data_IF_936580636848
#
_entry.id   IF_936580636848
#
_cell.length_a   1.000
_cell.length_b   1.000
_cell.length_c   1.000
_cell.angle_alpha   90.00
_cell.angle_beta   90.00
_cell.angle_gamma   90.00
#
_symmetry.space_group_name_H-M   'P 1'
#
loop_
_entity.id
_entity.type
_entity.pdbx_description
1 polymer ?
#
# COMPACT_ATOMS: atom_id res chain seq x y z
N UNK A 1 -1.38 -40.65 74.75
CA UNK A 1 -2.37 -39.41 74.37
C UNK A 1 -1.21 -37.91 73.91
N UNK A 2 -1.39 -37.74 72.39
CA UNK A 2 0.22 -36.72 71.87
C UNK A 2 -0.64 -35.14 73.12
N UNK A 3 0.36 -34.44 73.59
CA UNK A 3 -0.02 -33.10 74.20
C UNK A 3 -0.79 -32.19 73.21
N UNK A 4 -1.55 -31.50 73.81
CA UNK A 4 -2.17 -30.45 72.78
C UNK A 4 -0.54 -29.40 72.41
N UNK A 5 0.07 -28.81 73.11
CA UNK A 5 1.51 -28.47 72.83
C UNK A 5 1.79 -28.88 71.13
N UNK A 6 2.14 -30.27 71.55
CA UNK A 6 2.63 -31.34 70.32
C UNK A 6 1.87 -31.20 69.16
N UNK A 7 0.50 -30.92 69.35
CA UNK A 7 -0.43 -30.93 67.91
C UNK A 7 -0.55 -29.51 67.63
N UNK A 8 -0.10 -28.44 68.46
CA UNK A 8 -0.14 -27.31 67.87
C UNK A 8 1.66 -26.34 66.78
N UNK A 9 2.12 -27.54 67.36
CA UNK A 9 3.45 -27.37 67.10
C UNK A 9 3.82 -27.68 65.61
N UNK A 10 3.39 -29.09 65.39
CA UNK A 10 3.02 -30.07 64.49
C UNK A 10 2.29 -28.86 63.09
N UNK A 11 1.12 -29.01 63.66
CA UNK A 11 0.29 -28.17 62.69
C UNK A 11 0.84 -26.35 62.25
N UNK A 12 1.44 -25.68 63.18
CA UNK A 12 2.01 -24.98 62.65
C UNK A 12 3.17 -25.02 61.56
N UNK A 13 3.88 -25.94 62.18
CA UNK A 13 5.13 -26.33 61.14
C UNK A 13 4.56 -26.48 59.71
N UNK A 14 3.36 -27.62 59.45
CA UNK A 14 3.16 -27.58 58.07
C UNK A 14 2.09 -26.15 57.29
N UNK A 15 1.66 -25.88 58.25
CA UNK A 15 0.87 -24.29 57.94
C UNK A 15 2.21 -23.80 57.44
N UNK A 16 3.15 -23.18 57.70
CA UNK A 16 4.08 -22.24 57.23
C UNK A 16 4.94 -23.31 56.08
N UNK A 17 5.14 -24.39 55.92
CA UNK A 17 5.59 -25.28 55.12
C UNK A 17 4.39 -24.93 53.88
N UNK A 18 3.41 -25.09 53.92
CA UNK A 18 2.72 -24.91 52.55
C UNK A 18 2.54 -23.48 52.25
N UNK A 19 2.40 -22.37 52.89
CA UNK A 19 2.37 -21.34 52.29
C UNK A 19 3.68 -20.71 52.12
N UNK A 20 4.50 -21.50 52.78
CA UNK A 20 6.05 -21.25 51.94
C UNK A 20 6.45 -22.32 50.21
N UNK A 21 5.63 -22.90 50.15
CA UNK A 21 5.70 -23.98 48.90
C UNK A 21 4.64 -23.13 47.99
N UNK A 22 3.48 -22.72 48.28
CA UNK A 22 2.51 -21.76 47.39
C UNK A 22 3.39 -20.40 47.20
N UNK A 23 4.09 -19.72 47.79
CA UNK A 23 4.49 -18.70 47.36
C UNK A 23 5.82 -18.62 46.17
N UNK A 24 6.77 -20.18 46.72
CA UNK A 24 7.79 -20.39 45.71
C UNK A 24 6.90 -21.25 44.44
N UNK A 25 5.88 -21.24 44.63
CA UNK A 25 4.86 -22.09 43.33
C UNK A 25 4.19 -20.90 42.19
N UNK A 26 3.98 -20.01 42.89
CA UNK A 26 3.42 -18.86 42.42
C UNK A 26 4.39 -17.98 41.28
N UNK A 27 5.58 -18.14 42.58
CA UNK A 27 7.05 -17.05 41.81
C UNK A 27 7.42 -17.93 40.44
N UNK A 28 7.64 -19.60 40.84
CA UNK A 28 7.92 -20.12 40.08
C UNK A 28 7.38 -20.36 38.44
N UNK A 29 6.10 -20.00 38.67
CA UNK A 29 5.02 -20.20 37.45
C UNK A 29 5.12 -18.73 36.85
N UNK A 30 5.24 -17.87 37.83
CA UNK A 30 5.11 -16.49 37.06
C UNK A 30 6.43 -15.95 36.19
N UNK A 31 7.65 -16.86 36.52
CA UNK A 31 9.23 -16.46 36.36
C UNK A 31 9.87 -17.45 35.17
N UNK A 32 8.76 -18.16 34.58
CA UNK A 32 9.26 -19.06 33.40
C UNK A 32 10.22 -18.52 32.37
N UNK A 33 11.19 -19.06 32.33
CA UNK A 33 12.18 -18.41 31.68
C UNK A 33 12.20 -18.96 29.83
N UNK A 34 11.59 -20.33 29.82
CA UNK A 34 11.19 -20.94 28.83
C UNK A 34 10.38 -19.68 27.83
N UNK A 35 9.39 -19.38 28.72
CA UNK A 35 8.58 -18.67 27.85
C UNK A 35 8.52 -17.32 27.08
N UNK A 36 9.24 -16.70 28.12
CA UNK A 36 10.01 -15.20 27.97
C UNK A 36 10.90 -15.53 26.75
N UNK A 37 11.87 -16.74 26.64
CA UNK A 37 13.06 -16.81 25.50
C UNK A 37 12.31 -17.27 24.04
N UNK A 38 11.19 -18.13 24.61
CA UNK A 38 10.16 -18.70 23.31
C UNK A 38 8.93 -17.45 22.65
N UNK A 39 8.87 -15.99 23.13
CA UNK A 39 8.15 -15.40 22.63
C UNK A 39 9.55 -14.01 22.30
N UNK A 40 10.78 -13.79 23.08
CA UNK A 40 12.22 -13.36 22.49
C UNK A 40 12.39 -14.10 21.06
N UNK A 41 12.09 -15.07 21.04
CA UNK A 41 12.36 -15.95 19.68
C UNK A 41 11.22 -15.76 18.96
N UNK A 42 10.05 -15.71 19.33
CA UNK A 42 9.34 -15.29 17.86
C UNK A 42 9.29 -14.22 17.34
N UNK A 43 9.17 -12.85 18.37
CA UNK A 43 9.29 -11.46 17.84
C UNK A 43 10.42 -11.61 17.32
N UNK A 44 11.68 -11.90 17.49
CA UNK A 44 12.48 -11.64 16.80
C UNK A 44 13.03 -12.71 14.95
N UNK A 45 11.84 -13.51 15.14
CA UNK A 45 11.49 -14.13 13.68
C UNK A 45 10.48 -13.36 12.97
N UNK A 46 9.16 -12.79 13.26
CA UNK A 46 8.53 -12.26 12.81
C UNK A 46 8.84 -10.72 12.33
N UNK A 47 9.62 -10.26 13.34
CA UNK A 47 10.40 -8.98 13.31
C UNK A 47 11.43 -9.28 12.08
N UNK A 48 12.33 -10.07 11.78
CA UNK A 48 13.29 -10.67 10.87
C UNK A 48 12.41 -10.79 9.95
N UNK A 49 11.29 -11.79 9.76
CA UNK A 49 10.23 -11.64 8.24
C UNK A 49 9.50 -11.02 7.89
N UNK A 50 9.16 -9.88 8.76
CA UNK A 50 8.29 -8.45 8.28
C UNK A 50 9.66 -7.79 7.55
N UNK A 51 11.18 -7.76 8.14
CA UNK A 51 12.03 -6.86 7.89
C UNK A 51 12.86 -7.31 6.43
N UNK A 52 12.37 -9.02 6.22
CA UNK A 52 13.07 -8.96 5.13
C UNK A 52 12.13 -8.87 4.14
N UNK A 53 10.61 -8.61 4.03
CA UNK A 53 9.62 -8.62 3.01
C UNK A 53 9.95 -7.53 3.11
N UNK A 54 10.04 -6.20 3.77
CA UNK A 54 10.60 -4.56 3.63
C UNK A 54 11.69 -4.50 2.96
N UNK A 55 13.03 -5.40 3.07
CA UNK A 55 13.75 -4.90 2.49
C UNK A 55 13.98 -5.85 1.13
N UNK A 56 13.58 -6.51 0.53
CA UNK A 56 12.83 -7.16 -0.18
C UNK A 56 11.82 -6.70 -1.20
N UNK A 57 11.27 -5.16 -0.47
CA UNK A 57 10.11 -4.91 -1.08
C UNK A 57 11.01 -2.90 -1.65
N UNK A 58 12.87 -2.46 -0.68
CA UNK A 58 13.11 -1.62 -0.86
C UNK A 58 14.15 -1.28 -1.10
N UNK A 59 14.70 -2.91 -1.51
CA UNK A 59 15.85 -2.57 -2.13
C UNK A 59 15.98 -3.31 -3.45
N UNK A 60 15.18 -4.48 -3.59
CA UNK A 60 15.17 -4.88 -5.18
C UNK A 60 14.40 -3.54 -5.79
N UNK A 61 14.56 -3.09 -6.91
CA UNK A 61 14.64 -2.64 -7.99
C UNK A 61 13.41 -3.44 -8.42
N UNK A 62 11.82 -3.55 -8.87
CA UNK A 62 11.11 -4.12 -9.12
C UNK A 62 11.64 -5.11 -10.23
N UNK A 63 12.28 -6.39 -9.49
CA UNK A 63 12.97 -7.34 -10.48
C UNK A 63 12.52 -7.95 -11.62
N UNK A 64 13.28 -7.34 -12.60
CA UNK A 64 13.01 -7.40 -14.01
C UNK A 64 12.08 -8.66 -14.51
N UNK A 65 11.88 -9.57 -14.01
CA UNK A 65 11.17 -10.87 -14.08
C UNK A 65 9.37 -10.16 -13.64
N UNK A 66 9.64 -8.94 -12.65
CA UNK A 66 8.39 -8.86 -12.59
C UNK A 66 7.77 -7.98 -13.76
N UNK A 67 8.47 -6.66 -13.92
CA UNK A 67 8.36 -5.82 -14.66
C UNK A 67 7.59 -6.53 -16.07
N UNK A 68 8.40 -7.60 -17.01
CA UNK A 68 8.19 -8.08 -17.69
C UNK A 68 7.01 -8.59 -17.83
N UNK A 69 6.71 -9.30 -16.78
CA UNK A 69 4.97 -9.85 -16.67
C UNK A 69 4.08 -8.60 -16.36
N UNK A 70 4.01 -7.81 -15.61
CA UNK A 70 3.71 -6.63 -16.02
C UNK A 70 3.25 -5.75 -17.22
N UNK A 71 4.27 -6.03 -18.09
CA UNK A 71 4.21 -5.82 -19.11
C UNK A 71 3.42 -6.38 -20.14
N UNK A 72 3.79 -7.72 -19.57
CA UNK A 72 2.87 -8.59 -20.84
C UNK A 72 1.21 -8.53 -20.04
N UNK A 73 1.13 -8.84 -19.46
CA UNK A 73 -0.14 -8.17 -18.52
C UNK A 73 -0.90 -6.86 -19.13
N UNK A 74 -0.12 -5.84 -19.50
CA UNK A 74 -0.93 -4.72 -19.99
C UNK A 74 -0.99 -5.08 -21.46
N UNK A 75 -0.54 -5.42 -22.11
CA UNK A 75 -0.90 -5.78 -23.48
C UNK A 75 -2.25 -6.67 -23.62
N UNK A 76 -1.71 -8.03 -22.60
CA UNK A 76 -3.39 -8.66 -22.95
C UNK A 76 -4.38 -7.88 -22.63
N UNK A 77 -4.47 -6.73 -21.54
CA UNK A 77 -5.46 -6.48 -20.82
C UNK A 77 -6.12 -5.10 -22.05
N UNK A 78 -4.67 -4.68 -22.84
CA UNK A 78 -5.26 -3.88 -23.75
C UNK A 78 -6.36 -4.56 -25.07
N UNK A 79 -6.04 -5.88 -25.12
CA UNK A 79 -6.64 -6.51 -26.16
C UNK A 79 -8.27 -7.02 -25.38
N UNK A 80 -8.66 -6.94 -24.11
CA UNK A 80 -9.65 -7.23 -23.49
C UNK A 80 -10.90 -6.45 -23.90
N UNK A 81 -11.72 -6.86 -24.96
CA UNK A 81 -13.21 -6.13 -24.67
C UNK A 81 -13.68 -5.42 -23.77
N UNK A 82 -14.13 -4.13 -24.25
CA UNK A 82 -14.72 -3.04 -23.33
C UNK A 82 -15.62 -3.93 -22.46
N UNK A 83 -15.95 -3.42 -20.97
CA UNK A 83 -17.41 -4.25 -20.72
C UNK A 83 -18.50 -3.36 -20.84
N UNK A 84 -19.72 -3.91 -21.51
CA UNK A 84 -20.73 -2.93 -21.64
C UNK A 84 -21.17 -2.13 -20.41
N UNK A 85 -22.31 -1.24 -19.94
CA UNK A 85 -22.28 -0.25 -19.29
C UNK A 85 -23.09 -1.24 -18.00
N UNK A 86 -24.23 -2.22 -18.46
CA UNK A 86 -25.02 -2.97 -17.52
C UNK A 86 -24.43 -3.73 -16.54
N UNK A 87 -22.90 -4.69 -16.95
CA UNK A 87 -22.35 -5.33 -16.37
C UNK A 87 -20.91 -4.68 -15.77
N UNK A 88 -20.80 -3.68 -15.86
CA UNK A 88 -19.64 -2.91 -14.94
C UNK A 88 -19.40 -3.01 -13.77
N UNK A 89 -20.62 -2.72 -13.10
CA UNK A 89 -20.86 -3.05 -11.31
C UNK A 89 -20.54 -4.12 -10.87
N UNK A 90 -21.42 -5.56 -12.29
CA UNK A 90 -20.86 -7.06 -11.60
C UNK A 90 -19.56 -7.19 -11.59
N UNK A 91 -18.80 -7.01 -12.63
CA UNK A 91 -17.59 -7.14 -13.44
C UNK A 91 -16.36 -6.41 -12.05
N UNK A 92 -17.16 -5.30 -11.61
CA UNK A 92 -16.21 -4.66 -10.98
C UNK A 92 -15.72 -5.08 -9.59
N UNK A 93 -16.91 -5.54 -9.11
CA UNK A 93 -17.08 -6.40 -7.56
C UNK A 93 -16.45 -7.99 -7.89
N UNK A 94 -17.05 -8.43 -8.79
CA UNK A 94 -15.92 -9.41 -9.02
C UNK A 94 -14.33 -9.29 -8.95
N UNK A 95 -13.72 -8.01 -9.80
CA UNK A 95 -12.23 -7.72 -9.72
C UNK A 95 -11.79 -7.26 -8.48
N UNK A 96 -12.75 -6.83 -7.59
CA UNK A 96 -12.20 -5.78 -6.28
C UNK A 96 -12.33 -7.43 -5.48
N UNK A 97 -13.30 -8.42 -5.38
CA UNK A 97 -13.31 -9.66 -4.73
C UNK A 97 -11.72 -10.40 -4.72
N UNK A 98 -11.86 -10.53 -6.24
CA UNK A 98 -10.79 -11.75 -6.77
C UNK A 98 -9.12 -10.75 -6.55
N UNK A 99 -9.14 -9.62 -6.40
CA UNK A 99 -7.87 -9.15 -6.06
C UNK A 99 -7.52 -9.29 -4.70
N UNK A 100 -8.35 -8.70 -3.43
CA UNK A 100 -8.52 -8.99 -2.03
C UNK A 100 -8.23 -10.51 -1.67
N UNK A 101 -9.08 -11.35 -2.59
CA UNK A 101 -8.64 -12.91 -2.23
C UNK A 101 -7.22 -13.61 -2.60
N UNK A 102 -6.79 -12.70 -3.87
CA UNK A 102 -5.65 -13.26 -4.29
C UNK A 102 -4.68 -12.51 -3.27
N UNK A 103 -4.42 -11.14 -3.24
CA UNK A 103 -3.82 -10.38 -2.30
C UNK A 103 -3.32 -11.39 -0.78
N UNK A 104 -4.78 -12.14 -0.09
CA UNK A 104 -4.33 -12.66 0.84
C UNK A 104 -3.93 -13.99 0.90
N UNK A 105 -3.89 -14.24 -0.38
CA UNK A 105 -2.41 -15.48 -0.56
C UNK A 105 -1.47 -15.97 -0.78
N UNK A 106 -0.71 -14.22 -0.07
CA UNK A 106 0.56 -13.82 -0.24
C UNK A 106 1.52 -13.63 -1.45
N UNK A 107 2.81 -13.53 -1.27
CA UNK A 107 3.49 -12.95 -2.42
C UNK A 107 3.73 -12.99 -3.62
N UNK A 108 3.16 -14.75 -3.80
CA UNK A 108 3.45 -15.08 -5.38
C UNK A 108 1.60 -14.90 -6.10
N UNK A 109 1.29 -14.09 -5.52
CA UNK A 109 -0.17 -13.97 -5.79
C UNK A 109 -0.22 -12.09 -6.14
N UNK A 110 0.75 -11.46 -5.23
CA UNK A 110 0.79 -10.04 -5.40
C UNK A 110 0.59 -9.69 -7.20
N UNK A 111 0.91 -10.07 -7.70
CA UNK A 111 1.21 -9.65 -9.15
C UNK A 111 -0.44 -9.50 -10.08
N UNK A 112 -1.26 -11.07 -9.65
CA UNK A 112 -2.27 -11.11 -10.24
C UNK A 112 -3.15 -10.19 -9.62
N UNK A 113 -2.91 -10.01 -8.41
CA UNK A 113 -3.92 -9.44 -7.09
C UNK A 113 -4.22 -8.01 -7.94
N UNK A 114 -2.52 -7.26 -8.36
CA UNK A 114 -2.65 -5.93 -8.54
C UNK A 114 -3.36 -6.07 -10.06
N UNK A 115 -3.29 -6.70 -11.02
CA UNK A 115 -4.20 -7.06 -12.47
C UNK A 115 -5.52 -7.10 -11.89
N UNK A 116 -6.14 -7.54 -10.55
CA UNK A 116 -7.49 -7.41 -11.05
C UNK A 116 -7.88 -6.16 -10.68
N UNK A 117 -6.99 -5.50 -9.66
CA UNK A 117 -7.21 -3.95 -9.53
C UNK A 117 -7.04 -3.06 -10.16
N UNK A 118 -6.35 -2.86 -10.80
CA UNK A 118 -5.82 -2.52 -12.08
C UNK A 118 -6.73 -2.16 -13.24
N UNK A 119 -8.05 -3.56 -13.37
CA UNK A 119 -9.32 -4.07 -14.04
C UNK A 119 -10.16 -2.75 -13.69
N UNK A 120 -10.13 -3.17 -11.94
CA UNK A 120 -11.25 -2.10 -11.44
C UNK A 120 -11.34 -0.95 -11.94
N UNK A 121 -9.97 -0.17 -11.99
CA UNK A 121 -9.71 1.32 -12.20
C UNK A 121 -10.13 1.17 -13.42
N UNK A 122 -9.91 0.63 -14.58
CA UNK A 122 -10.13 0.80 -15.89
C UNK A 122 -11.81 1.45 -16.31
N UNK A 123 -12.34 0.34 -15.50
CA UNK A 123 -14.00 0.70 -15.20
C UNK A 123 -14.81 2.01 -14.49
N UNK A 124 -14.19 2.17 -13.23
CA UNK A 124 -14.76 3.28 -12.62
C UNK A 124 -14.59 4.33 -13.35
N UNK A 125 -15.18 5.50 -13.01
CA UNK A 125 -15.48 6.60 -13.38
C UNK A 125 -14.49 8.28 -12.51
N UNK A 126 -14.10 7.75 -11.45
CA UNK A 126 -13.49 9.09 -10.62
C UNK A 126 -12.39 7.82 -10.32
N UNK A 127 -11.43 7.61 -11.13
CA UNK A 127 -10.14 6.35 -10.85
C UNK A 127 -9.48 7.12 -9.64
N UNK A 128 -9.18 8.87 -9.41
CA UNK A 128 -8.46 9.19 -8.27
C UNK A 128 -9.18 8.86 -7.19
N UNK A 129 -10.71 8.76 -6.48
CA UNK A 129 -10.58 8.11 -5.47
C UNK A 129 -10.50 6.97 -5.18
N UNK A 130 -10.61 5.81 -6.46
CA UNK A 130 -10.39 4.61 -6.04
C UNK A 130 -8.96 4.51 -5.59
N UNK A 131 -8.19 4.77 -6.26
CA UNK A 131 -6.67 4.75 -5.51
C UNK A 131 -6.82 5.17 -4.60
N UNK A 132 -7.20 6.28 -3.80
CA UNK A 132 -7.21 7.10 -2.38
C UNK A 132 -7.85 5.81 -1.34
N UNK A 133 -8.97 5.29 -2.27
CA UNK A 133 -9.59 4.07 -1.08
C UNK A 133 -8.48 2.56 -0.67
N UNK A 134 -7.66 2.52 -2.20
CA UNK A 134 -6.76 1.74 -1.80
C UNK A 134 -5.58 1.69 -1.31
N UNK A 135 -5.03 2.42 -1.28
CA UNK A 135 -4.10 3.18 -0.11
C UNK A 135 -4.46 3.01 0.98
N UNK A 136 -5.73 2.89 1.65
CA UNK A 136 -5.96 2.91 2.69
C UNK A 136 -6.03 1.25 3.18
N UNK A 137 -6.83 0.40 2.00
CA UNK A 137 -7.31 -1.06 2.29
C UNK A 137 -6.63 -1.86 1.46
N UNK A 138 -6.27 -1.91 0.83
CA UNK A 138 -5.12 -2.56 0.08
C UNK A 138 -3.81 -2.93 0.63
N UNK A 139 -3.34 -4.15 0.78
CA UNK A 139 -1.77 -4.51 1.35
C UNK A 139 -0.80 -3.57 0.13
N UNK A 140 0.43 -2.99 1.26
CA UNK A 140 1.33 -2.14 0.31
C UNK A 140 1.46 -2.74 -0.64
N UNK A 141 2.24 -3.42 -0.19
CA UNK A 141 3.16 -3.86 -1.63
C UNK A 141 2.40 -4.19 -2.79
N UNK A 142 0.96 -4.41 -2.71
CA UNK A 142 0.56 -4.95 -3.97
C UNK A 142 -0.26 -3.42 -4.47
N UNK A 143 -0.58 -2.67 -3.89
CA UNK A 143 -0.49 -1.26 -3.65
C UNK A 143 0.63 -0.47 -4.94
N UNK A 144 1.55 -0.58 -3.98
CA UNK A 144 2.71 -0.08 -5.01
C UNK A 144 2.84 -0.77 -6.83
N UNK A 145 2.54 -2.04 -6.87
CA UNK A 145 2.84 -2.94 -7.87
C UNK A 145 1.01 -1.92 -9.15
N UNK A 146 0.14 -1.91 -8.27
CA UNK A 146 -0.98 -1.34 -8.77
C UNK A 146 -1.06 0.04 -10.02
N UNK A 147 0.14 1.08 -8.62
CA UNK A 147 0.75 2.38 -9.13
C UNK A 147 1.67 1.95 -10.37
N UNK A 148 2.37 0.87 -9.71
CA UNK A 148 3.60 0.86 -11.16
C UNK A 148 2.76 0.35 -12.72
N UNK A 149 1.78 -0.11 -12.63
CA UNK A 149 1.11 -0.74 -13.57
C UNK A 149 0.42 0.61 -14.10
N UNK A 150 0.17 1.61 -13.65
CA UNK A 150 -1.03 2.71 -13.84
C UNK A 150 0.34 3.38 -14.68
N UNK A 151 1.80 3.71 -13.88
CA UNK A 151 2.51 4.45 -14.74
C UNK A 151 2.76 4.24 -16.09
N UNK A 152 2.69 2.96 -16.16
CA UNK A 152 3.09 2.09 -17.42
C UNK A 152 2.44 2.46 -18.80
N UNK A 153 1.10 2.08 -18.08
CA UNK A 153 0.11 2.24 -19.03
C UNK A 153 -0.11 3.83 -19.12
N UNK A 154 0.12 5.01 -18.70
CA UNK A 154 0.08 6.00 -19.01
C UNK A 154 1.51 6.59 -19.93
N UNK A 155 2.39 5.76 -19.70
CA UNK A 155 3.82 6.30 -20.47
C UNK A 155 3.72 5.51 -21.81
N UNK A 156 2.57 4.41 -22.03
CA UNK A 156 2.66 3.62 -22.96
C UNK A 156 1.77 4.24 -24.05
N UNK A 157 0.63 5.30 -23.55
CA UNK A 157 0.10 5.90 -24.64
C UNK A 157 0.84 6.71 -25.46
N UNK A 158 0.45 6.89 -26.90
CA UNK A 158 1.22 7.55 -27.49
C UNK A 158 0.89 9.01 -27.25
N UNK A 159 1.82 9.56 -27.16
CA UNK A 159 1.67 11.73 -27.71
C UNK A 159 1.07 11.58 -28.80
N UNK A 160 -0.26 12.70 -28.39
CA UNK A 160 -0.79 13.03 -29.63
C UNK A 160 0.22 13.83 -30.73
N UNK A 161 0.94 13.39 -31.33
CA UNK A 161 1.71 14.31 -32.65
C UNK A 161 1.51 13.88 -33.82
N UNK A 162 0.30 14.72 -34.47
CA UNK A 162 0.07 15.05 -36.05
C UNK A 162 -0.57 16.13 -36.04
N UNK A 163 0.38 17.16 -36.08
CA UNK A 163 1.24 17.08 -37.76
C UNK A 163 0.22 17.15 -39.11
N UNK A 164 -0.31 18.11 -38.89
CA UNK A 164 -0.73 18.62 -40.31
C UNK A 164 0.24 19.69 -41.00
N UNK A 165 1.08 18.63 -41.59
CA UNK A 165 1.34 19.23 -43.22
C UNK A 165 0.10 19.34 -44.31
N UNK A 166 -0.04 20.50 -44.70
CA UNK A 166 -1.68 20.57 -45.65
C UNK A 166 -0.62 20.04 -47.44
N UNK A 167 -1.90 20.21 -48.32
CA UNK A 167 -1.91 20.31 -49.69
C UNK A 167 -2.06 22.21 -49.96
N UNK A 168 -1.05 22.77 -50.60
CA UNK A 168 -1.74 23.81 -51.38
C UNK A 168 -2.78 23.54 -52.61
N UNK A 169 -3.85 23.95 -53.32
CA UNK A 169 -4.03 25.61 -53.72
C UNK A 169 -5.34 25.64 -53.73
N UNK A 170 -6.31 26.80 -53.70
CA UNK A 170 -5.75 28.27 -54.42
C UNK A 170 -6.73 29.37 -53.44
N UNK A 171 -6.69 30.36 -54.61
CA UNK A 171 -7.60 31.15 -54.66
C UNK A 171 -8.63 31.84 -53.92
N UNK A 172 -8.62 32.84 -52.95
CA UNK A 172 -9.33 34.49 -52.93
C UNK A 172 -9.36 35.35 -52.55
N UNK A 173 -8.82 36.63 -52.76
CA UNK A 173 -8.82 37.91 -51.78
C UNK A 173 -10.11 38.34 -51.06
N UNK A 174 -9.17 39.76 -50.80
CA UNK A 174 -10.47 40.73 -50.01
C UNK A 174 -10.69 40.44 -48.62
N UNK A 175 -10.68 41.31 -47.83
CA UNK A 175 -10.38 42.69 -47.64
C UNK A 175 -10.40 42.72 -46.19
N UNK A 176 -9.70 44.53 -45.37
CA UNK A 176 -9.80 44.78 -44.60
C UNK A 176 -9.46 44.44 -43.40
N UNK A 177 -8.27 45.51 -42.62
CA UNK A 177 -7.93 45.20 -41.39
C UNK A 177 -8.17 47.40 -40.99
N UNK A 178 -8.53 46.93 -39.26
CA UNK A 178 -7.46 48.01 -38.88
C UNK A 178 -7.07 47.87 -37.19
N UNK A 179 -5.86 48.49 -36.79
CA UNK A 179 -5.48 49.09 -35.77
C UNK A 179 -5.22 48.24 -34.31
N UNK A 180 -4.38 47.52 -33.78
CA UNK A 180 -2.92 48.00 -33.21
C UNK A 180 -3.43 48.25 -32.04
N UNK A 181 -2.80 47.23 -30.97
CA UNK A 181 -2.87 47.40 -29.20
C UNK A 181 -1.13 47.62 -29.32
N UNK A 182 -0.13 47.66 -28.28
CA UNK A 182 0.93 47.52 -28.24
C UNK A 182 1.51 46.46 -27.50
N UNK A 183 2.38 45.39 -27.00
CA UNK A 183 2.54 44.72 -26.03
C UNK A 183 3.29 45.33 -24.86
N UNK A 184 2.63 44.86 -23.72
CA UNK A 184 3.46 44.92 -22.05
C UNK A 184 4.49 43.91 -22.21
N UNK A 185 5.56 43.24 -22.14
CA UNK A 185 6.14 42.67 -21.48
C UNK A 185 6.62 43.28 -20.30
N UNK A 186 6.32 42.19 -19.20
CA UNK A 186 7.27 42.36 -17.71
C UNK A 186 6.26 41.24 -16.70
N UNK A 187 7.11 40.71 -15.69
CA UNK A 187 8.21 40.46 -15.66
C UNK A 187 8.24 40.25 -14.31
N UNK A 188 8.25 38.57 -13.95
CA UNK A 188 8.90 38.31 -12.90
C UNK A 188 9.31 38.83 -11.46
N UNK A 189 8.29 38.84 -10.81
CA UNK A 189 8.66 38.77 -8.61
C UNK A 189 6.99 38.78 -8.11
N UNK A 190 7.09 37.49 -7.83
CA UNK A 190 5.57 37.24 -6.75
C UNK A 190 6.12 36.27 -5.87
N UNK A 191 7.23 35.29 -6.03
CA UNK A 191 7.97 34.36 -5.23
C UNK A 191 8.69 34.45 -4.13
N UNK A 192 8.49 35.47 -3.53
CA UNK A 192 9.33 36.03 -2.18
C UNK A 192 8.81 36.78 -1.59
N UNK A 193 7.75 35.64 -0.27
CA UNK A 193 6.79 36.24 1.03
C UNK A 193 7.13 35.28 1.48
N UNK A 194 7.77 34.51 2.18
CA UNK A 194 8.31 33.26 3.21
C UNK A 194 9.24 34.34 4.47
N UNK A 195 8.28 35.02 5.06
CA UNK A 195 9.21 35.00 6.30
C UNK A 195 7.87 35.49 7.44
N UNK A 196 7.57 33.80 8.10
CA UNK A 196 7.72 34.20 10.02
C UNK A 196 8.28 34.26 10.63
N UNK A 197 8.28 35.18 11.41
CA UNK A 197 9.04 34.82 12.94
C UNK A 197 8.29 35.11 13.75
N UNK A 198 6.82 35.53 14.27
CA UNK A 198 5.74 35.91 15.45
C UNK A 198 6.23 35.11 16.61
N UNK A 199 7.90 35.78 17.53
CA UNK A 199 8.32 35.14 18.94
C UNK A 199 8.93 36.29 19.59
N UNK A 200 8.10 36.03 20.90
CA UNK A 200 8.32 37.45 22.05
C UNK A 200 7.42 38.22 21.83
N UNK A 201 7.18 39.07 22.99
CA UNK A 201 7.63 38.62 24.79
C UNK A 201 6.09 38.37 25.38
#
# INVERSE_FOLDING_TARGET
MASKTTLVTVAAVVATGVLAYAVYFDYKRRNDLEFRRKLKKEKKRVNKSVQQSKQVVEEDAPSEVGEDVLREALKALKNEPNVPLEEREAYFMNQISMGETLAAQGPSFYVPAAIAFFRALRIYPAPAELIGIYQTTVHPPVFKLVIEMTNMDVSSAPSPTTATSGPAVDDSLDDVSPERGPPSESGSQEWDKVTDPGTQA
#
